data_IF_295788329054
#
_entry.id   IF_295788329054
#
_cell.length_a   1.000
_cell.length_b   1.000
_cell.length_c   1.000
_cell.angle_alpha   90.00
_cell.angle_beta   90.00
_cell.angle_gamma   90.00
#
_symmetry.space_group_name_H-M   'P 1'
#
loop_
_entity.id
_entity.type
_entity.pdbx_description
1 polymer ?
#
# COMPACT_ATOMS: atom_id res chain seq x y z
N UNK A 1 -9.93 8.77 19.86
CA UNK A 1 -10.98 8.56 18.83
C UNK A 1 -10.33 8.63 17.38
N UNK A 2 -10.03 7.43 17.05
CA UNK A 2 -8.98 7.31 15.97
C UNK A 2 -9.70 6.30 15.09
N UNK A 3 -9.51 6.59 13.61
CA UNK A 3 -10.21 6.74 12.47
C UNK A 3 -9.50 5.46 11.68
N UNK A 4 -10.07 4.43 11.69
CA UNK A 4 -9.39 3.03 11.05
C UNK A 4 -8.81 2.64 9.65
N UNK A 5 -8.57 3.66 8.84
CA UNK A 5 -8.60 3.09 7.74
C UNK A 5 -7.68 3.70 7.02
N UNK A 6 -6.91 4.13 7.90
CA UNK A 6 -5.01 4.78 6.90
C UNK A 6 -4.02 3.76 7.84
N UNK A 7 -3.42 2.56 7.14
CA UNK A 7 -2.28 1.71 6.97
C UNK A 7 -1.47 2.97 5.92
N UNK A 8 -0.25 3.34 6.66
CA UNK A 8 0.81 4.51 5.97
C UNK A 8 1.61 3.07 5.38
N UNK A 9 1.86 3.27 3.73
CA UNK A 9 2.45 2.58 3.24
C UNK A 9 3.62 3.24 3.70
N UNK A 10 4.84 2.33 4.08
CA UNK A 10 6.26 2.88 4.25
C UNK A 10 6.66 4.11 3.33
N UNK A 11 7.69 4.57 3.55
CA UNK A 11 7.68 5.72 2.70
C UNK A 11 9.14 5.43 2.28
N UNK A 12 9.46 6.04 0.93
CA UNK A 12 10.30 6.23 -0.34
C UNK A 12 10.91 7.06 0.09
N UNK A 13 11.52 6.56 1.50
CA UNK A 13 13.05 7.34 2.13
C UNK A 13 14.21 6.87 1.40
N UNK A 14 14.97 8.51 0.98
CA UNK A 14 16.08 8.80 0.16
C UNK A 14 15.34 8.38 -1.25
N UNK A 15 15.56 9.66 -2.00
CA UNK A 15 16.13 9.87 -3.04
C UNK A 15 15.60 11.73 -3.46
N UNK A 16 15.63 12.29 -2.87
CA UNK A 16 15.13 14.21 -2.88
C UNK A 16 16.34 13.91 -3.94
N UNK A 17 15.91 14.70 -5.51
CA UNK A 17 16.51 15.86 -5.98
C UNK A 17 15.72 17.35 -5.55
N UNK A 18 16.83 18.14 -5.10
CA UNK A 18 16.95 19.13 -4.52
C UNK A 18 16.47 20.32 -5.54
N UNK A 19 16.52 19.99 -6.59
CA UNK A 19 16.14 20.59 -7.95
C UNK A 19 14.59 20.24 -8.81
N UNK A 20 13.76 20.22 -8.26
CA UNK A 20 12.37 19.36 -8.33
C UNK A 20 11.36 21.33 -8.77
N UNK A 21 11.33 21.66 -9.94
CA UNK A 21 10.47 22.70 -9.98
C UNK A 21 9.33 22.10 -10.89
N UNK A 22 8.16 22.48 -10.80
CA UNK A 22 7.15 21.90 -11.49
C UNK A 22 6.97 22.76 -13.31
N UNK A 23 6.54 21.80 -13.95
CA UNK A 23 6.63 22.10 -15.69
C UNK A 23 5.93 23.35 -15.58
N UNK A 24 6.11 24.01 -16.56
CA UNK A 24 5.63 25.28 -17.14
C UNK A 24 4.28 24.41 -17.95
N UNK A 25 3.04 24.81 -17.44
CA UNK A 25 2.12 23.76 -18.29
C UNK A 25 1.68 25.01 -19.68
N UNK A 26 1.58 24.38 -20.62
CA UNK A 26 0.76 24.78 -22.29
C UNK A 26 -0.03 25.78 -22.39
N UNK A 27 -0.63 27.03 -22.59
CA UNK A 27 -1.65 27.19 -22.98
C UNK A 27 -2.46 26.65 -23.98
N UNK A 28 -3.67 26.03 -23.80
CA UNK A 28 -4.86 25.52 -24.35
C UNK A 28 -5.83 26.37 -24.32
N UNK A 29 -6.99 26.80 -25.34
CA UNK A 29 -8.13 27.04 -25.22
C UNK A 29 -9.36 26.89 -24.74
N UNK A 30 -10.17 27.59 -23.24
CA UNK A 30 -10.80 26.68 -22.79
C UNK A 30 -12.51 26.89 -23.26
N UNK A 31 -12.55 26.84 -24.54
CA UNK A 31 -14.04 27.17 -24.78
C UNK A 31 -14.15 26.29 -25.60
N UNK A 32 -13.74 25.30 -25.41
CA UNK A 32 -14.59 24.06 -26.35
C UNK A 32 -16.51 23.69 -25.24
N UNK A 33 -17.80 23.27 -26.34
CA UNK A 33 -18.67 23.14 -26.05
C UNK A 33 -18.48 21.38 -26.16
N UNK A 34 -18.45 20.92 -24.60
CA UNK A 34 -18.20 19.68 -24.45
C UNK A 34 -19.47 18.69 -23.53
N UNK A 35 -21.03 19.33 -24.08
CA UNK A 35 -22.09 18.43 -23.43
C UNK A 35 -22.59 17.13 -23.69
N UNK A 36 -21.81 17.02 -25.06
CA UNK A 36 -22.46 15.72 -25.47
C UNK A 36 -21.40 14.63 -25.51
N UNK A 37 -20.42 14.79 -24.96
CA UNK A 37 -19.60 13.80 -24.22
C UNK A 37 -19.79 12.95 -22.99
N UNK A 38 -19.82 11.43 -23.01
CA UNK A 38 -20.05 10.61 -21.66
C UNK A 38 -18.85 11.53 -20.52
N UNK A 39 -19.44 11.72 -19.58
CA UNK A 39 -18.94 12.03 -18.46
C UNK A 39 -17.92 11.25 -17.86
N UNK A 40 -16.59 11.25 -17.35
CA UNK A 40 -15.44 10.15 -16.72
C UNK A 40 -15.49 10.16 -15.49
N UNK A 41 -15.61 8.82 -14.91
CA UNK A 41 -15.86 8.26 -13.63
C UNK A 41 -14.45 8.81 -13.04
N UNK A 42 -14.75 10.11 -12.15
CA UNK A 42 -13.43 10.36 -11.57
C UNK A 42 -13.91 9.98 -9.71
N UNK A 43 -12.74 9.27 -8.86
CA UNK A 43 -12.57 8.96 -8.04
C UNK A 43 -11.25 8.95 -7.41
N UNK A 44 -11.64 10.30 -5.87
CA UNK A 44 -10.29 9.90 -5.56
C UNK A 44 -9.99 8.69 -4.26
N UNK A 45 -9.01 7.74 -4.68
CA UNK A 45 -8.63 6.58 -4.25
C UNK A 45 -8.14 6.00 -3.18
N UNK A 46 -6.82 7.30 -2.86
CA UNK A 46 -6.16 7.62 -1.96
C UNK A 46 -5.49 8.62 -1.53
N UNK A 47 -5.63 9.13 -0.39
CA UNK A 47 -4.53 9.96 0.26
C UNK A 47 -3.35 10.27 1.33
N UNK A 48 -2.25 10.32 0.77
CA UNK A 48 -0.85 10.24 1.69
C UNK A 48 -1.23 12.01 2.02
N UNK A 49 0.05 11.47 3.31
CA UNK A 49 0.78 12.77 4.05
C UNK A 49 2.27 12.98 3.05
N UNK A 50 3.02 13.58 2.73
CA UNK A 50 4.44 13.56 2.55
C UNK A 50 4.94 14.02 3.38
N UNK A 51 5.94 13.67 3.97
CA UNK A 51 6.57 14.58 5.12
C UNK A 51 8.41 14.80 4.15
N UNK A 52 8.93 15.82 4.77
CA UNK A 52 10.25 15.93 4.40
C UNK A 52 11.44 15.91 6.08
N UNK A 53 11.50 14.92 6.38
CA UNK A 53 12.01 14.53 7.87
C UNK A 53 10.82 15.06 8.68
N UNK A 54 10.85 15.82 9.61
CA UNK A 54 9.59 16.10 10.15
C UNK A 54 8.81 16.87 9.56
N UNK A 55 9.31 17.41 8.81
CA UNK A 55 8.24 18.54 8.25
C UNK A 55 7.00 18.37 7.69
N UNK A 56 6.42 18.62 7.40
CA UNK A 56 4.78 18.19 6.13
C UNK A 56 5.54 18.97 4.79
N UNK A 57 5.14 18.46 4.00
CA UNK A 57 5.65 18.22 3.03
C UNK A 57 4.06 19.17 1.83
N UNK A 58 3.54 17.67 1.89
CA UNK A 58 1.96 17.77 0.94
C UNK A 58 1.41 17.01 1.18
N UNK A 59 0.05 17.13 1.06
CA UNK A 59 -1.39 15.97 0.59
C UNK A 59 -1.16 15.22 -1.06
N UNK A 60 -0.99 14.21 -0.96
CA UNK A 60 -0.74 13.87 -2.02
C UNK A 60 -1.84 12.76 -2.52
N UNK A 61 -3.02 13.30 -3.27
CA UNK A 61 -4.07 12.77 -3.48
C UNK A 61 -4.02 11.74 -5.27
N UNK A 62 -4.19 10.50 -5.05
CA UNK A 62 -3.97 9.55 -6.18
C UNK A 62 -5.63 9.30 -6.34
N UNK A 63 -5.88 9.66 -7.93
CA UNK A 63 -7.13 9.95 -8.53
C UNK A 63 -7.33 9.36 -9.60
N UNK A 64 -8.06 7.99 -9.69
CA UNK A 64 -8.19 7.16 -10.56
C UNK A 64 -9.77 7.90 -11.87
N UNK A 65 -8.93 8.18 -13.43
CA UNK A 65 -10.30 8.01 -14.51
C UNK A 65 -10.63 6.73 -14.56
N UNK A 66 -11.87 6.39 -14.84
CA UNK A 66 -13.03 5.37 -15.12
C UNK A 66 -12.19 4.20 -14.84
N UNK A 67 -11.53 4.42 -13.24
CA UNK A 67 -10.80 3.04 -12.69
C UNK A 67 -9.59 2.26 -13.74
N UNK A 68 -9.41 2.99 -14.85
CA UNK A 68 -8.35 2.79 -15.69
C UNK A 68 -6.99 3.60 -15.61
N UNK A 69 -6.99 5.03 -15.63
CA UNK A 69 -5.94 5.48 -15.84
C UNK A 69 -6.01 6.43 -13.97
N UNK A 70 -4.76 6.73 -13.95
CA UNK A 70 -4.54 7.22 -12.47
C UNK A 70 -3.48 8.49 -12.57
N UNK A 71 -3.80 9.32 -12.36
CA UNK A 71 -3.04 10.95 -11.89
C UNK A 71 -3.03 11.21 -10.52
N UNK A 72 -2.10 11.86 -10.40
CA UNK A 72 -1.76 12.39 -8.71
C UNK A 72 -1.85 14.03 -8.46
N UNK A 73 -2.56 14.59 -7.51
CA UNK A 73 -2.85 16.16 -7.37
C UNK A 73 -2.30 16.24 -6.33
N UNK A 74 -1.40 16.92 -6.01
CA UNK A 74 -0.61 17.40 -4.43
C UNK A 74 -1.05 18.83 -4.06
N UNK A 75 -1.86 18.66 -2.98
CA UNK A 75 -1.90 20.29 -2.12
C UNK A 75 -0.28 20.15 -0.91
N UNK A 76 0.15 21.34 -1.52
CA UNK A 76 1.19 21.95 -0.38
C UNK A 76 0.60 22.75 0.82
N UNK A 77 -0.44 22.51 1.23
CA UNK A 77 -0.63 23.26 2.30
C UNK A 77 -1.36 22.15 3.16
N UNK A 78 -0.95 22.13 4.58
CA UNK A 78 -1.51 21.47 5.31
C UNK A 78 -2.67 21.75 5.92
N UNK A 79 -3.67 20.56 5.65
CA UNK A 79 -5.53 20.56 5.44
C UNK A 79 -5.29 20.58 7.26
N UNK A 80 -6.50 20.52 7.76
CA UNK A 80 -6.92 20.38 8.74
C UNK A 80 -7.12 18.49 9.43
N UNK A 81 -7.33 17.88 10.79
CA UNK A 81 -6.89 16.79 11.16
C UNK A 81 -8.03 15.96 10.28
N UNK A 82 -9.03 16.06 9.85
CA UNK A 82 -10.36 15.92 9.42
C UNK A 82 -10.35 15.74 7.84
N UNK A 83 -9.47 16.15 6.91
CA UNK A 83 -9.47 16.08 5.46
C UNK A 83 -9.27 15.13 5.41
N UNK A 84 -10.35 14.44 4.51
CA UNK A 84 -10.95 13.24 4.14
C UNK A 84 -11.22 13.49 2.23
N UNK A 85 -10.41 13.26 1.46
CA UNK A 85 -11.00 14.02 -0.12
C UNK A 85 -11.40 12.61 -0.66
N UNK A 86 -11.12 11.64 -0.06
CA UNK A 86 -12.14 10.47 -0.49
C UNK A 86 -13.34 10.73 -0.48
N UNK A 87 -14.01 10.83 0.39
CA UNK A 87 -15.49 11.00 0.83
C UNK A 87 -15.94 11.97 -0.80
N UNK A 88 -15.54 13.00 -0.95
CA UNK A 88 -16.00 13.91 -2.09
C UNK A 88 -16.48 13.21 -3.16
N UNK A 89 -17.99 13.45 -3.32
CA UNK A 89 -19.07 12.51 -4.59
C UNK A 89 -18.30 13.71 -5.64
N UNK A 90 -16.77 13.49 -6.88
CA UNK A 90 -16.80 13.59 -8.12
C UNK A 90 -17.83 13.85 -9.18
N UNK A 91 -19.31 12.75 -8.86
CA UNK A 91 -19.88 12.55 -9.88
C UNK A 91 -20.75 13.67 -10.35
N UNK A 92 -20.57 14.70 -9.34
CA UNK A 92 -21.71 15.84 -9.44
C UNK A 92 -20.92 17.30 -10.32
N UNK A 93 -19.44 16.72 -10.36
CA UNK A 93 -18.99 17.95 -11.43
C UNK A 93 -18.31 17.78 -12.12
N UNK A 94 -18.87 18.42 -13.47
CA UNK A 94 -18.60 18.23 -14.97
C UNK A 94 -17.02 17.68 -15.29
N UNK A 95 -16.65 16.92 -15.62
CA UNK A 95 -14.90 16.94 -15.66
C UNK A 95 -14.56 16.37 -16.93
N UNK A 96 -15.51 16.87 -17.79
CA UNK A 96 -15.13 16.68 -19.64
C UNK A 96 -14.08 17.67 -19.92
N UNK A 97 -12.93 16.85 -20.33
CA UNK A 97 -12.35 16.84 -21.83
C UNK A 97 -11.98 15.41 -22.66
N UNK A 98 -11.59 15.73 -23.93
CA UNK A 98 -11.41 14.95 -25.30
C UNK A 98 -10.68 13.74 -24.64
N UNK A 99 -9.74 13.31 -23.54
CA UNK A 99 -9.07 12.59 -23.30
C UNK A 99 -8.18 12.56 -21.65
N UNK A 100 -7.73 11.52 -21.78
CA UNK A 100 -7.27 11.44 -20.24
C UNK A 100 -6.04 12.73 -19.85
N UNK A 101 -5.41 12.80 -20.61
CA UNK A 101 -4.38 13.97 -20.37
C UNK A 101 -4.77 15.34 -19.94
N UNK A 102 -6.06 15.78 -20.79
CA UNK A 102 -6.38 16.54 -20.00
C UNK A 102 -7.36 17.11 -18.62
N UNK A 103 -7.62 15.59 -18.28
CA UNK A 103 -8.86 15.69 -17.17
C UNK A 103 -7.67 16.41 -15.81
N UNK A 104 -6.50 16.33 -15.71
CA UNK A 104 -5.68 16.36 -14.35
C UNK A 104 -5.70 17.82 -14.11
N UNK A 105 -6.03 18.81 -15.45
CA UNK A 105 -5.88 20.18 -15.37
C UNK A 105 -7.56 20.76 -15.07
N UNK A 106 -8.55 20.06 -15.60
CA UNK A 106 -10.32 20.56 -14.85
C UNK A 106 -9.90 20.27 -13.73
N UNK A 107 -9.55 19.11 -13.32
CA UNK A 107 -9.47 18.52 -11.58
C UNK A 107 -9.06 19.69 -10.76
N UNK A 108 -7.62 20.51 -11.59
CA UNK A 108 -7.19 21.13 -10.37
C UNK A 108 -7.59 22.37 -10.23
N UNK A 109 -8.70 22.89 -11.45
CA UNK A 109 -9.33 24.08 -11.37
C UNK A 109 -10.47 23.89 -10.31
N UNK A 110 -11.01 22.66 -10.55
CA UNK A 110 -12.28 22.03 -9.80
C UNK A 110 -11.80 22.26 -8.09
N UNK A 111 -10.75 21.93 -7.85
CA UNK A 111 -9.76 21.03 -5.91
C UNK A 111 -9.38 23.02 -6.13
N UNK A 112 -9.48 23.71 -6.58
CA UNK A 112 -8.88 25.22 -6.23
C UNK A 112 -10.07 25.84 -5.48
N UNK A 113 -10.72 25.59 -5.79
CA UNK A 113 -12.44 26.13 -5.05
C UNK A 113 -12.67 25.38 -4.32
N UNK A 114 -12.88 24.06 -4.63
CA UNK A 114 -13.69 22.83 -3.60
C UNK A 114 -12.60 22.94 -1.96
N UNK A 115 -11.57 22.86 -2.59
CA UNK A 115 -10.74 22.69 -1.22
C UNK A 115 -10.18 23.93 -0.42
N UNK A 116 -10.86 24.75 -1.26
CA UNK A 116 -10.35 26.33 -0.66
C UNK A 116 -8.52 26.63 -0.58
N UNK A 117 -7.91 25.98 -1.51
CA UNK A 117 -6.99 26.26 -1.62
C UNK A 117 -6.17 27.73 -2.52
N UNK A 118 -5.22 28.21 -2.62
CA UNK A 118 -4.49 28.82 -3.78
C UNK A 118 -4.23 28.39 -5.34
N UNK A 119 -3.88 28.76 -6.05
CA UNK A 119 -3.84 28.11 -7.03
C UNK A 119 -1.99 27.74 -7.20
N UNK A 120 -1.20 28.29 -6.85
CA UNK A 120 0.31 27.86 -6.62
C UNK A 120 0.36 26.57 -5.38
N UNK A 121 -0.58 26.48 -4.47
CA UNK A 121 -0.73 25.38 -3.47
C UNK A 121 -1.30 24.24 -3.83
N UNK A 122 -2.02 24.36 -5.38
CA UNK A 122 -2.67 22.99 -5.69
C UNK A 122 -2.18 22.38 -7.08
N UNK A 123 -1.44 21.30 -7.57
CA UNK A 123 -1.04 20.55 -8.80
C UNK A 123 -1.15 19.40 -8.90
N UNK A 124 -1.67 18.95 -10.12
CA UNK A 124 -2.24 17.31 -10.76
C UNK A 124 -0.78 17.28 -11.95
N UNK A 125 -0.29 16.28 -11.67
CA UNK A 125 0.48 15.51 -12.42
C UNK A 125 -0.17 15.38 -13.95
N UNK A 126 0.75 14.74 -14.57
CA UNK A 126 0.11 13.52 -15.73
C UNK A 126 -0.61 12.57 -15.53
N UNK A 127 -1.37 11.85 -16.25
CA UNK A 127 -1.67 10.46 -16.64
C UNK A 127 -0.45 9.62 -16.21
N UNK A 128 -0.33 8.81 -15.11
CA UNK A 128 0.88 7.71 -15.05
C UNK A 128 0.52 6.93 -16.45
N UNK A 129 1.37 6.68 -17.12
CA UNK A 129 1.93 5.82 -17.71
C UNK A 129 1.62 4.34 -17.20
N UNK A 130 0.53 3.35 -17.91
CA UNK A 130 -0.05 2.47 -17.58
C UNK A 130 1.75 0.98 -17.71
N UNK A 131 2.25 1.39 -18.16
CA UNK A 131 3.30 0.30 -18.10
C UNK A 131 4.67 0.86 -16.80
N UNK A 132 4.15 2.21 -15.85
CA UNK A 132 5.13 2.35 -15.00
C UNK A 132 4.41 1.54 -13.88
N UNK A 133 3.54 1.01 -13.40
CA UNK A 133 2.49 -0.05 -12.08
C UNK A 133 2.41 -1.18 -12.50
N UNK A 134 1.69 -1.52 -14.32
CA UNK A 134 1.28 -3.14 -14.63
C UNK A 134 2.09 -3.40 -15.48
N UNK A 135 3.17 -4.53 -15.01
CA UNK A 135 3.69 -4.84 -15.84
C UNK A 135 3.13 -6.03 -17.04
N UNK A 136 4.00 -6.14 -17.83
CA UNK A 136 3.31 -7.06 -19.20
C UNK A 136 3.01 -8.48 -18.89
N UNK A 137 2.45 -9.16 -18.62
CA UNK A 137 1.69 -10.63 -18.20
C UNK A 137 3.39 -11.92 -19.48
N UNK A 138 3.23 -12.41 -18.53
CA UNK A 138 4.11 -13.30 -18.89
C UNK A 138 3.25 -14.75 -19.18
N UNK A 139 3.71 -15.49 -19.89
CA UNK A 139 3.08 -16.87 -19.80
C UNK A 139 3.30 -17.74 -18.99
N UNK A 140 3.83 -17.48 -17.98
CA UNK A 140 4.58 -18.41 -17.10
C UNK A 140 3.78 -17.74 -15.65
N UNK A 141 3.21 -17.04 -15.71
CA UNK A 141 2.44 -16.44 -14.56
C UNK A 141 0.66 -17.02 -14.44
N UNK A 142 0.04 -17.67 -13.20
CA UNK A 142 -1.01 -18.10 -13.27
C UNK A 142 -2.28 -16.96 -13.32
N UNK A 143 -3.27 -17.05 -14.08
CA UNK A 143 -3.96 -16.45 -14.31
C UNK A 143 -5.54 -17.05 -12.83
N UNK A 144 -5.76 -16.10 -12.22
CA UNK A 144 -6.61 -16.15 -11.02
C UNK A 144 -7.98 -16.35 -11.60
N UNK A 145 -8.62 -17.83 -11.08
CA UNK A 145 -9.70 -18.38 -11.21
C UNK A 145 -10.77 -17.17 -11.29
N UNK A 146 -11.93 -16.84 -12.03
CA UNK A 146 -13.13 -16.03 -12.06
C UNK A 146 -13.91 -16.55 -10.48
N UNK A 147 -13.78 -17.47 -10.59
CA UNK A 147 -14.80 -17.96 -9.57
C UNK A 147 -14.43 -17.67 -7.64
N UNK A 148 -12.86 -17.41 -7.96
CA UNK A 148 -12.21 -17.39 -6.29
C UNK A 148 -12.44 -15.48 -6.14
N UNK A 149 -12.83 -14.58 -6.66
CA UNK A 149 -13.17 -13.60 -6.69
C UNK A 149 -13.76 -12.91 -5.56
N UNK A 150 -15.02 -13.49 -5.21
CA UNK A 150 -15.67 -13.43 -4.19
C UNK A 150 -15.21 -13.80 -2.71
N UNK A 151 -14.51 -14.63 -2.80
CA UNK A 151 -13.36 -15.11 -1.41
C UNK A 151 -12.20 -14.48 -1.56
N UNK A 152 -11.32 -13.61 -2.35
CA UNK A 152 -10.25 -12.76 -2.60
C UNK A 152 -9.91 -11.73 -2.38
N UNK A 153 -8.69 -10.83 -1.84
CA UNK A 153 -8.75 -9.57 -1.85
C UNK A 153 -7.59 -9.24 -2.80
N UNK A 154 -7.89 -8.39 -4.01
CA UNK A 154 -7.41 -8.42 -4.94
C UNK A 154 -6.23 -7.07 -4.54
N UNK A 155 -5.16 -7.41 -4.85
CA UNK A 155 -3.84 -6.26 -4.62
C UNK A 155 -3.85 -5.31 -5.55
N UNK A 156 -4.25 -4.71 -5.79
CA UNK A 156 -3.72 -3.42 -7.42
C UNK A 156 -2.19 -2.83 -6.93
N UNK A 157 -1.82 -2.48 -7.79
CA UNK A 157 -0.18 -1.56 -7.26
C UNK A 157 -0.44 -0.45 -6.69
N UNK A 158 0.44 0.06 -5.38
CA UNK A 158 0.15 0.66 -4.89
C UNK A 158 0.99 1.97 -5.21
N UNK A 159 0.07 3.46 -5.57
CA UNK A 159 0.88 4.23 -6.40
C UNK A 159 1.62 5.81 -5.89
N UNK A 160 1.23 5.21 -4.12
CA UNK A 160 1.82 6.28 -3.16
C UNK A 160 3.48 6.31 -3.26
N UNK A 161 3.34 7.44 -3.55
CA UNK A 161 5.28 8.68 -3.79
C UNK A 161 5.46 8.35 -5.18
N UNK A 162 4.64 7.75 -5.71
CA UNK A 162 5.31 7.61 -7.51
C UNK A 162 6.15 9.17 -8.20
N UNK A 163 6.02 10.32 -7.87
CA UNK A 163 6.34 11.44 -7.95
C UNK A 163 7.45 11.58 -7.06
N UNK A 164 8.02 11.35 -6.43
CA UNK A 164 9.40 11.07 -5.33
C UNK A 164 10.14 10.05 -5.77
N UNK A 165 9.68 9.02 -6.91
CA UNK A 165 10.79 7.93 -7.27
C UNK A 165 11.24 8.60 -8.79
N UNK A 166 12.93 7.83 -8.37
CA UNK A 166 13.51 8.59 -9.64
C UNK A 166 13.39 7.49 -10.72
N UNK A 167 13.12 6.37 -10.89
CA UNK A 167 13.09 5.53 -11.38
C UNK A 167 11.25 4.92 -11.26
N UNK A 168 10.73 5.52 -11.88
CA UNK A 168 9.38 5.24 -12.57
C UNK A 168 8.50 3.78 -12.56
N UNK A 169 9.88 3.03 -12.86
CA UNK A 169 9.13 1.27 -13.01
C UNK A 169 9.53 0.90 -12.49
N UNK A 170 10.31 1.20 -10.50
CA UNK A 170 10.04 0.42 -9.43
C UNK A 170 8.95 -0.17 -9.27
N UNK A 171 7.99 0.64 -9.07
CA UNK A 171 6.25 0.06 -8.62
C UNK A 171 6.28 -1.46 -9.78
N UNK A 172 5.94 -1.04 -11.20
CA UNK A 172 5.63 -2.21 -12.05
C UNK A 172 6.95 -3.87 -11.52
N UNK A 173 8.09 -3.22 -11.46
CA UNK A 173 9.35 -4.05 -11.06
C UNK A 173 8.75 -4.94 -10.05
N UNK A 174 8.23 -4.31 -8.85
CA UNK A 174 7.71 -4.80 -7.65
C UNK A 174 6.66 -5.93 -8.34
N UNK A 175 5.50 -5.54 -8.58
CA UNK A 175 4.54 -5.85 -9.03
C UNK A 175 4.92 -7.54 -9.54
N UNK A 176 5.53 -7.07 -10.75
CA UNK A 176 6.55 -8.13 -11.41
C UNK A 176 7.15 -9.24 -9.95
N UNK A 177 7.99 -9.00 -9.20
CA UNK A 177 8.47 -9.45 -8.24
C UNK A 177 8.05 -10.63 -7.07
N UNK A 178 6.57 -9.54 -6.91
CA UNK A 178 5.55 -10.27 -5.99
C UNK A 178 5.12 -11.51 -6.92
N UNK A 179 4.57 -11.13 -8.11
CA UNK A 179 3.88 -12.31 -8.98
C UNK A 179 4.33 -13.52 -9.07
N UNK A 180 5.53 -12.98 -8.76
CA UNK A 180 6.94 -14.72 -9.13
C UNK A 180 6.57 -15.15 -7.88
N UNK A 181 7.13 -14.60 -6.46
CA UNK A 181 6.74 -14.98 -5.45
C UNK A 181 5.56 -16.03 -5.43
N UNK A 182 4.66 -15.31 -5.94
CA UNK A 182 3.17 -15.46 -5.25
C UNK A 182 3.20 -16.91 -6.49
N UNK A 183 3.40 -17.15 -7.59
CA UNK A 183 4.05 -18.93 -8.15
C UNK A 183 4.74 -19.30 -7.59
N UNK A 184 5.54 -19.30 -6.75
CA UNK A 184 6.59 -19.80 -5.76
C UNK A 184 5.13 -20.35 -4.12
N UNK A 185 5.09 -19.38 -3.71
CA UNK A 185 3.96 -19.80 -2.50
C UNK A 185 2.88 -20.77 -3.35
N UNK A 186 1.98 -20.92 -5.00
CA UNK A 186 1.20 -21.41 -5.17
C UNK A 186 1.50 -23.24 -5.31
N UNK A 187 2.82 -23.16 -5.82
CA UNK A 187 3.12 -24.32 -5.70
C UNK A 187 4.01 -25.22 -4.14
N UNK A 188 4.02 -24.24 -3.46
CA UNK A 188 4.27 -24.73 -1.91
C UNK A 188 3.74 -23.92 -1.11
N UNK A 189 2.08 -24.59 -0.61
CA UNK A 189 1.20 -23.76 0.46
C UNK A 189 1.78 -24.16 1.94
N UNK A 190 1.56 -22.73 2.30
CA UNK A 190 1.32 -23.67 4.09
C UNK A 190 0.36 -22.68 4.42
N UNK A 191 -0.39 -23.41 5.49
CA UNK A 191 -1.47 -22.44 6.13
C UNK A 191 -1.28 -21.33 6.93
N UNK A 192 -0.22 -20.71 7.19
CA UNK A 192 0.04 -19.52 8.08
C UNK A 192 0.97 -18.51 6.79
N UNK A 193 0.99 -18.77 5.47
CA UNK A 193 1.48 -17.81 4.35
C UNK A 193 -0.05 -17.43 3.72
N UNK A 194 -0.51 -16.12 3.20
CA UNK A 194 -1.49 -16.15 2.57
C UNK A 194 -2.11 -16.53 1.10
N UNK A 195 -2.65 -17.42 0.52
CA UNK A 195 -3.31 -18.09 -0.27
C UNK A 195 -2.79 -17.39 -1.44
N UNK A 196 -1.79 -17.68 -2.33
CA UNK A 196 -2.24 -16.80 -3.53
C UNK A 196 -2.97 -17.55 -4.55
N UNK A 197 -3.60 -16.87 -5.87
CA UNK A 197 -4.83 -17.15 -6.49
C UNK A 197 -3.83 -16.98 -7.94
N UNK A 198 -2.79 -16.49 -7.99
CA UNK A 198 -2.71 -16.05 -9.41
C UNK A 198 -3.45 -14.38 -9.78
N UNK A 199 -2.93 -13.78 -10.98
CA UNK A 199 -3.29 -12.42 -11.00
C UNK A 199 -4.68 -12.25 -11.98
N UNK A 200 -4.83 -10.75 -12.36
CA UNK A 200 -5.97 -10.60 -13.13
C UNK A 200 -5.23 -10.11 -14.33
N UNK A 201 -5.49 -10.21 -15.56
CA UNK A 201 -4.91 -9.07 -16.51
C UNK A 201 -5.77 -9.03 -17.19
N UNK A 202 -5.49 -7.63 -17.66
CA UNK A 202 -5.88 -6.65 -18.57
C UNK A 202 -5.33 -6.24 -19.82
N UNK A 203 -5.76 -6.30 -20.95
CA UNK A 203 -4.98 -5.78 -22.20
C UNK A 203 -3.77 -5.90 -21.81
N UNK A 204 -3.43 -7.77 -21.95
CA UNK A 204 -1.98 -7.73 -22.22
C UNK A 204 -1.28 -7.75 -20.41
N UNK A 205 -1.52 -6.67 -19.41
CA UNK A 205 -0.59 -6.66 -18.66
C UNK A 205 -1.62 -6.85 -17.25
N UNK A 206 -0.94 -7.33 -15.99
CA UNK A 206 -0.93 -7.24 -14.92
C UNK A 206 -1.93 -6.45 -14.01
N UNK A 207 -3.03 -6.61 -13.95
CA UNK A 207 -3.73 -5.16 -13.30
C UNK A 207 -3.86 -5.35 -11.71
N UNK A 208 -4.10 -6.90 -10.97
CA UNK A 208 -3.86 -7.35 -9.50
C UNK A 208 -3.48 -8.24 -9.37
N UNK A 209 -2.65 -8.48 -8.19
CA UNK A 209 -2.56 -10.06 -7.68
C UNK A 209 -3.97 -10.65 -6.75
N UNK A 210 -3.97 -11.74 -6.83
CA UNK A 210 -5.05 -11.97 -6.26
C UNK A 210 -5.01 -13.22 -5.29
N UNK A 211 -5.05 -12.59 -3.81
CA UNK A 211 -4.89 -13.59 -2.70
C UNK A 211 -5.95 -14.06 -1.72
N UNK A 212 -6.09 -14.80 -0.81
CA UNK A 212 -7.22 -14.91 0.12
C UNK A 212 -7.75 -13.71 0.80
N UNK A 213 -8.88 -13.91 1.13
CA UNK A 213 -9.68 -12.50 2.01
C UNK A 213 -9.34 -13.10 3.30
N UNK A 214 -9.09 -11.86 4.50
CA UNK A 214 -8.96 -12.09 6.12
C UNK A 214 -9.83 -11.25 6.02
N UNK A 215 -9.87 -11.26 7.84
CA UNK A 215 -10.68 -10.83 8.44
C UNK A 215 -10.45 -9.52 8.85
N UNK A 216 -9.41 -9.41 9.62
CA UNK A 216 -8.68 -8.48 10.75
C UNK A 216 -6.79 -8.35 10.22
N UNK A 217 -6.45 -7.79 10.70
CA UNK A 217 -4.81 -7.77 11.08
C UNK A 217 -5.01 -8.09 12.42
N UNK A 218 -3.89 -8.48 12.68
CA UNK A 218 -3.39 -8.60 13.97
C UNK A 218 -2.97 -7.77 15.17
N UNK A 219 -2.79 -6.39 14.57
CA UNK A 219 -2.86 -4.93 15.40
C UNK A 219 -4.06 -4.41 15.89
N UNK A 220 -5.12 -4.60 14.64
CA UNK A 220 -5.93 -4.12 15.08
C UNK A 220 -6.57 -5.27 15.46
N UNK A 221 -6.82 -6.90 15.80
CA UNK A 221 -7.29 -7.71 16.42
C UNK A 221 -6.66 -7.85 18.12
N UNK A 222 -5.47 -7.36 18.00
CA UNK A 222 -5.09 -6.88 19.44
C UNK A 222 -6.02 -5.36 19.85
N UNK A 223 -5.66 -4.42 19.28
CA UNK A 223 -6.71 -3.40 19.77
C UNK A 223 -8.20 -3.66 19.82
N UNK A 224 -9.16 -4.83 19.33
CA UNK A 224 -9.84 -4.93 19.63
C UNK A 224 -10.56 -5.30 21.12
N UNK A 225 -9.31 -5.20 21.84
CA UNK A 225 -9.40 -6.35 23.20
C UNK A 225 -9.84 -7.54 24.01
N UNK A 226 -10.23 -8.28 22.76
CA UNK A 226 -10.71 -9.82 22.38
C UNK A 226 -9.93 -10.59 22.93
N UNK A 227 -10.19 -10.88 23.61
CA UNK A 227 -8.75 -12.75 24.29
C UNK A 227 -8.41 -13.00 22.71
N UNK A 228 -7.09 -12.99 23.20
CA UNK A 228 -6.27 -14.03 22.22
C UNK A 228 -5.13 -14.90 22.27
N UNK A 229 -5.11 -16.01 21.97
CA UNK A 229 -4.00 -16.84 22.37
C UNK A 229 -3.01 -16.69 21.35
N UNK A 230 -1.87 -15.66 22.60
CA UNK A 230 -0.94 -15.49 21.88
C UNK A 230 0.42 -16.62 21.80
N UNK A 231 0.53 -17.41 22.18
CA UNK A 231 1.52 -18.24 22.27
C UNK A 231 0.87 -19.05 20.73
N UNK A 232 -0.14 -19.50 20.68
CA UNK A 232 -0.75 -20.30 19.22
C UNK A 232 0.27 -18.93 18.16
N UNK A 233 -0.58 -18.15 18.10
CA UNK A 233 -0.34 -16.50 17.16
C UNK A 233 1.09 -16.75 16.53
N UNK A 234 1.76 -16.48 18.20
CA UNK A 234 3.24 -16.35 17.58
C UNK A 234 3.89 -17.88 16.92
N UNK A 235 3.23 -18.80 17.41
CA UNK A 235 4.14 -20.12 17.06
C UNK A 235 3.44 -20.31 15.29
N UNK A 236 2.45 -20.31 15.18
CA UNK A 236 1.93 -19.86 13.49
C UNK A 236 3.27 -18.75 12.67
N UNK A 237 3.24 -17.78 13.33
CA UNK A 237 3.66 -16.74 12.55
C UNK A 237 5.67 -17.26 12.57
N UNK A 238 5.80 -18.11 13.49
CA UNK A 238 7.39 -18.99 12.83
C UNK A 238 6.85 -20.24 12.39
N UNK A 239 6.06 -20.84 12.24
CA UNK A 239 5.40 -21.57 11.38
C UNK A 239 6.05 -21.29 9.82
N UNK A 240 4.79 -19.93 9.53
CA UNK A 240 5.10 -19.66 8.37
C UNK A 240 6.52 -18.93 7.78
N UNK A 241 7.03 -18.66 8.77
CA UNK A 241 8.69 -17.68 8.30
C UNK A 241 9.42 -19.03 7.78
N UNK A 242 9.34 -20.20 9.12
CA UNK A 242 10.34 -21.16 8.76
C UNK A 242 9.84 -21.60 7.75
N UNK A 243 8.80 -22.13 6.85
CA UNK A 243 8.52 -22.60 5.88
C UNK A 243 9.09 -21.31 4.79
N UNK A 244 8.84 -20.44 4.56
CA UNK A 244 9.26 -19.54 3.66
C UNK A 244 11.26 -19.39 4.29
N UNK A 245 11.77 -19.37 4.77
CA UNK A 245 12.94 -19.70 4.94
C UNK A 245 13.36 -20.76 4.55
N UNK A 246 12.99 -21.90 4.62
CA UNK A 246 13.22 -23.11 4.11
C UNK A 246 13.36 -23.19 2.64
N UNK A 247 12.17 -22.03 1.84
CA UNK A 247 12.56 -22.43 0.56
C UNK A 247 13.47 -21.42 -0.16
N UNK A 248 14.41 -20.56 0.92
CA UNK A 248 15.40 -19.75 0.06
C UNK A 248 15.01 -18.22 -0.15
N UNK A 249 13.53 -17.66 1.08
CA UNK A 249 13.31 -16.68 0.74
C UNK A 249 13.32 -16.07 1.92
N UNK A 250 13.29 -14.57 2.16
CA UNK A 250 13.17 -13.79 3.22
C UNK A 250 11.87 -13.17 3.24
N UNK A 251 10.96 -12.51 4.16
CA UNK A 251 9.73 -11.71 4.02
C UNK A 251 10.52 -10.03 4.22
N UNK A 252 10.82 -9.91 4.50
CA UNK A 252 12.17 -8.34 5.18
C UNK A 252 11.20 -7.29 5.75
N UNK A 253 9.72 -7.58 5.98
CA UNK A 253 8.93 -6.87 5.88
C UNK A 253 7.94 -7.00 7.24
N UNK A 254 8.19 -8.00 8.05
CA UNK A 254 7.44 -8.90 9.06
C UNK A 254 7.09 -7.79 10.09
N UNK A 255 5.68 -7.59 10.39
CA UNK A 255 5.26 -6.32 11.38
C UNK A 255 3.49 -7.28 11.55
N UNK A 256 3.01 -6.68 12.60
CA UNK A 256 1.59 -7.00 12.99
C UNK A 256 0.52 -6.40 11.85
N UNK A 257 0.89 -5.39 10.98
CA UNK A 257 -0.05 -5.38 10.09
C UNK A 257 0.16 -6.15 8.75
N UNK A 258 1.26 -6.48 8.56
CA UNK A 258 1.55 -7.68 7.35
C UNK A 258 1.50 -9.25 7.88
N UNK A 259 0.13 -9.38 9.13
CA UNK A 259 -0.17 -10.75 9.77
C UNK A 259 -1.87 -10.16 9.79
N UNK A 260 -2.32 -11.69 8.89
CA UNK A 260 -3.88 -11.05 8.97
C UNK A 260 -4.14 -12.43 10.29
N UNK A 261 -5.63 -12.25 10.24
CA UNK A 261 -6.29 -13.36 11.23
C UNK A 261 -7.24 -14.13 10.21
N UNK A 262 -7.29 -15.43 10.02
CA UNK A 262 -8.58 -16.06 9.66
C UNK A 262 -9.69 -16.18 10.43
N UNK A 263 -11.00 -17.12 9.89
CA UNK A 263 -12.01 -16.91 10.45
C UNK A 263 -11.90 -17.95 12.06
N UNK A 264 -11.28 -18.71 12.61
CA UNK A 264 -10.24 -19.34 13.51
C UNK A 264 -9.36 -18.66 14.51
N UNK A 265 -9.17 -17.30 14.37
CA UNK A 265 -8.07 -17.18 14.84
C UNK A 265 -6.82 -17.57 14.83
N UNK A 266 -6.40 -17.96 13.44
CA UNK A 266 -4.96 -18.48 13.19
C UNK A 266 -4.13 -17.51 12.39
N UNK A 267 -3.42 -17.29 12.43
CA UNK A 267 -2.53 -16.12 11.76
C UNK A 267 -1.98 -16.35 10.59
N UNK A 268 -1.37 -15.33 9.71
CA UNK A 268 -1.55 -15.69 8.06
C UNK A 268 -0.57 -14.73 7.44
N UNK A 269 0.53 -14.63 7.56
CA UNK A 269 1.61 -13.96 6.87
C UNK A 269 0.79 -13.17 5.29
N UNK A 270 0.89 -12.12 4.92
CA UNK A 270 0.65 -11.15 4.05
C UNK A 270 1.60 -10.48 3.51
N UNK A 271 1.33 -9.72 2.60
CA UNK A 271 2.37 -8.70 1.71
C UNK A 271 3.76 -8.99 1.51
N UNK A 272 3.85 -9.98 0.32
CA UNK A 272 5.55 -10.57 0.21
C UNK A 272 5.43 -9.22 -0.94
N UNK A 273 5.50 -8.04 -1.08
CA UNK A 273 6.55 -7.23 -1.84
C UNK A 273 7.86 -6.72 -1.39
N UNK A 274 7.94 -6.76 -0.20
CA UNK A 274 9.63 -6.90 -0.07
C UNK A 274 9.87 -8.39 -0.13
N UNK A 275 9.26 -9.52 -0.27
CA UNK A 275 10.09 -11.09 -0.22
C UNK A 275 11.00 -11.04 -0.94
N UNK A 276 12.04 -11.49 -1.03
CA UNK A 276 12.94 -11.99 -1.78
C UNK A 276 13.68 -12.99 -1.36
N UNK A 277 14.52 -13.60 -2.22
CA UNK A 277 15.55 -14.79 -2.00
C UNK A 277 16.44 -14.28 -1.14
N UNK A 278 17.22 -14.56 -0.38
CA UNK A 278 18.19 -14.38 0.52
C UNK A 278 19.66 -14.60 -0.35
N UNK A 279 19.60 -12.86 0.03
CA UNK A 279 20.76 -12.10 -0.46
C UNK A 279 20.72 -11.36 -1.88
N UNK A 280 19.62 -10.86 -2.57
CA UNK A 280 18.86 -10.82 -3.10
C UNK A 280 18.66 -9.50 -2.60
N UNK A 281 18.58 -8.39 -3.99
CA UNK A 281 18.41 -6.80 -3.67
C UNK A 281 17.04 -6.65 -2.94
N UNK A 282 16.96 -5.67 -2.10
CA UNK A 282 15.64 -4.77 -1.98
C UNK A 282 15.10 -3.78 -2.89
N UNK A 283 14.07 -3.89 -3.34
CA UNK A 283 13.68 -2.66 -3.51
C UNK A 283 12.95 -1.68 -3.11
N UNK A 284 12.21 -2.20 -2.06
CA UNK A 284 10.95 -1.62 -0.49
C UNK A 284 12.28 -2.10 0.98
N UNK A 285 12.47 -0.56 1.47
CA UNK A 285 12.40 -0.72 2.47
C UNK A 285 11.49 -1.08 3.70
N UNK A 286 12.08 -2.14 4.41
CA UNK A 286 11.03 -2.54 5.77
C UNK A 286 10.22 -1.63 6.47
N UNK A 287 9.37 -1.37 7.49
CA UNK A 287 8.74 -0.52 8.18
C UNK A 287 9.39 0.05 9.05
N UNK A 288 9.28 1.71 9.77
CA UNK A 288 9.91 1.91 10.61
C UNK A 288 9.67 1.54 11.72
N UNK A 289 10.73 1.32 12.64
CA UNK A 289 10.61 0.61 13.69
C UNK A 289 10.12 -1.02 13.93
N UNK A 290 10.09 -1.37 12.89
CA UNK A 290 9.69 -3.24 12.97
C UNK A 290 11.22 -3.39 12.07
N UNK A 291 11.70 -2.98 11.60
CA UNK A 291 13.53 -3.20 11.06
C UNK A 291 14.48 -2.64 11.83
N UNK A 292 15.53 -3.36 11.88
CA UNK A 292 16.69 -3.39 12.33
C UNK A 292 17.27 -2.01 12.11
N UNK A 293 17.39 -1.53 10.97
CA UNK A 293 17.87 -0.15 9.63
C UNK A 293 16.68 -0.14 9.05
N UNK A 294 15.85 0.34 8.65
CA UNK A 294 14.62 0.48 8.08
C UNK A 294 15.12 1.34 6.87
N UNK A 295 15.94 2.75 6.90
CA UNK A 295 16.83 3.30 5.79
C UNK A 295 18.20 2.53 5.39
N UNK A 296 18.62 1.39 5.95
CA UNK A 296 19.82 1.25 5.40
C UNK A 296 20.11 -1.01 4.92
N UNK A 297 18.73 -1.53 5.02
CA UNK A 297 18.50 -3.03 4.40
C UNK A 297 18.47 -2.60 2.68
N UNK A 298 19.56 -3.31 2.36
CA UNK A 298 20.09 -3.09 0.91
C UNK A 298 19.32 -4.61 0.54
N UNK A 299 20.03 -5.40 1.23
CA UNK A 299 19.68 -7.14 0.60
C UNK A 299 18.93 -7.79 1.59
N UNK A 300 17.92 -8.81 0.98
CA UNK A 300 16.98 -9.94 1.29
C UNK A 300 18.04 -10.42 2.27
N UNK A 301 17.41 -10.69 3.71
CA UNK A 301 18.19 -11.69 4.90
C UNK A 301 17.28 -11.97 5.87
N UNK A 302 17.55 -13.26 6.06
CA UNK A 302 16.40 -13.46 7.38
C UNK A 302 16.45 -13.29 8.65
N UNK A 303 17.91 -12.94 9.18
CA UNK A 303 17.70 -12.11 9.94
C UNK A 303 16.86 -10.88 10.40
N UNK A 304 16.14 -10.07 9.18
CA UNK A 304 15.27 -8.85 9.12
C UNK A 304 14.13 -9.78 9.61
N UNK A 305 13.66 -11.28 9.45
CA UNK A 305 12.41 -11.27 9.71
C UNK A 305 12.15 -11.59 11.42
N UNK A 306 13.60 -12.23 11.92
CA UNK A 306 13.67 -12.69 13.05
C UNK A 306 14.20 -11.72 14.01
N UNK A 307 13.94 -10.50 13.24
CA UNK A 307 14.22 -9.11 14.20
C UNK A 307 12.43 -8.64 13.97
N UNK A 308 12.10 -8.53 12.90
CA UNK A 308 10.47 -8.46 12.91
C UNK A 308 9.92 -9.21 14.17
N UNK A 309 9.80 -10.85 14.25
CA UNK A 309 9.36 -11.77 14.88
C UNK A 309 9.99 -10.75 16.27
N UNK A 310 11.18 -10.60 17.00
CA UNK A 310 11.16 -10.25 18.39
C UNK A 310 10.40 -9.10 18.47
N UNK A 311 10.33 -8.08 17.50
CA UNK A 311 9.30 -6.78 17.83
C UNK A 311 8.09 -7.17 17.48
N UNK A 312 7.38 -8.13 17.47
CA UNK A 312 6.36 -8.73 17.15
C UNK A 312 5.98 -9.00 18.85
N UNK A 313 6.29 -10.19 19.17
CA UNK A 313 6.79 -10.53 20.06
C UNK A 313 6.70 -9.59 21.47
N UNK A 314 7.66 -8.65 21.36
CA UNK A 314 8.03 -7.40 22.83
C UNK A 314 6.68 -6.86 22.34
N UNK A 315 6.00 -6.70 21.42
CA UNK A 315 4.48 -5.58 21.38
C UNK A 315 3.54 -6.20 21.87
N UNK A 316 3.68 -7.35 21.58
CA UNK A 316 2.16 -8.31 22.12
C UNK A 316 2.19 -8.41 23.57
N UNK A 317 3.43 -8.74 24.35
CA UNK A 317 4.18 -8.51 25.52
C UNK A 317 3.86 -7.43 26.66
N UNK A 318 3.89 -6.19 25.82
CA UNK A 318 3.53 -4.79 26.29
C UNK A 318 2.11 -4.33 26.20
N UNK A 319 1.04 -4.95 25.00
CA UNK A 319 0.02 -4.71 25.39
C UNK A 319 -0.90 -5.02 25.95
N UNK A 320 -0.70 -7.18 26.37
CA UNK A 320 -1.56 -7.66 27.08
C UNK A 320 -0.82 -7.85 28.61
N UNK A 321 0.40 -7.46 29.14
CA UNK A 321 0.73 -7.23 30.17
C UNK A 321 0.52 -8.53 30.84
N UNK A 322 1.60 -9.19 31.22
CA UNK A 322 1.66 -9.88 32.75
C UNK A 322 1.41 -8.81 34.10
N UNK A 323 0.30 -9.51 34.70
CA UNK A 323 -0.54 -8.55 35.84
C UNK A 323 0.21 -8.47 36.75
N UNK A 324 1.92 -7.71 37.18
CA UNK A 324 2.22 -7.40 38.24
C UNK A 324 1.08 -6.46 39.06
N UNK A 325 0.01 -6.55 39.63
CA UNK A 325 -0.41 -6.03 40.58
C UNK A 325 0.39 -6.69 42.04
N UNK A 326 0.93 -5.51 42.03
CA UNK A 326 1.70 -6.11 43.74
C UNK A 326 0.63 -6.49 44.66
N UNK A 327 0.65 -7.78 45.68
CA UNK A 327 0.26 -8.34 46.56
C UNK A 327 -0.31 -6.96 47.41
N UNK A 328 -1.07 -6.60 47.72
CA UNK A 328 -1.46 -6.26 49.21
C UNK A 328 -1.48 -7.41 49.76
N UNK A 329 -0.46 -7.90 50.60
CA UNK A 329 -0.11 -8.43 51.60
C UNK A 329 -0.81 -7.89 52.71
N UNK A 330 -2.10 -8.71 53.31
CA UNK A 330 -2.79 -8.15 54.43
C UNK A 330 -1.95 -8.86 55.19
N UNK A 331 -1.23 -7.83 56.43
CA UNK A 331 -1.19 -7.52 57.72
C UNK A 331 -1.31 -6.59 58.72
N UNK A 332 -2.15 -7.27 59.34
CA UNK A 332 -2.55 -6.84 60.92
C UNK A 332 -2.00 -5.64 61.68
#
# INVERSE_FOLDING_TARGET
MSNPNLRPLAPAYNRLDPGFRPPVIPNISPYGNYSHLPMPLLKIVDVNIQYNGSAFFCHEMIVSIDNVHFFICEIYRQMGQNFNPCTVDLRQVDMRPRGPDLIPQEFTRFAIGYFKVAPMEIFSHPVIPVQHYQPAFTQGLTIAPFQVQKYSYMKTPSLSGYNQLRDKTVIQKSVTDEAIIGEFLLQNPHPNLAKYWGCIVLQGRIAALVYGRYAINLFDRVQSRVPINISKVMQEIRAGITHLHSLGYAHNDLNPSNIMMDANDNAVIIDFDSCAVEGGELRKLGTPGWSKNAGGMKVSARENDLYGLEKIQEWLDRELGTGDQPSRDSET
#
